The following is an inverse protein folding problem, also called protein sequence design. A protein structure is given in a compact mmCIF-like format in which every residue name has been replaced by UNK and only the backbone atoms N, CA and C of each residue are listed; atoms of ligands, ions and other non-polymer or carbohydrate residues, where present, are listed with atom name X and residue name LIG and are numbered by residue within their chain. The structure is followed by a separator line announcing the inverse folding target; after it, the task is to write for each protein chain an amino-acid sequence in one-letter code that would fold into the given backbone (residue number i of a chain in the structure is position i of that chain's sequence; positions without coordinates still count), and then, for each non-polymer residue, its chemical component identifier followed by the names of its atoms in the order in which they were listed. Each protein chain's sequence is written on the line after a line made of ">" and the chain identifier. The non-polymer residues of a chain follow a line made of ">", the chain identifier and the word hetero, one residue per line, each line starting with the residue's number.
data_IF_554453884369
#
_entry.id   IF_554453884369
#
_cell.length_a   1.000
_cell.length_b   1.000
_cell.length_c   1.000
_cell.angle_alpha   90.00
_cell.angle_beta   90.00
_cell.angle_gamma   90.00
#
_symmetry.space_group_name_H-M   'P 1'
#
loop_
_entity.id
_entity.type
_entity.pdbx_description
1 polymer ?
#
# COMPACT_ATOMS: atom_id res chain seq x y z
N UNK A 1 16.78 -16.23 22.66
CA UNK A 1 16.34 -15.52 21.16
C UNK A 1 15.25 -14.68 21.63
N UNK A 2 15.42 -13.45 21.10
CA UNK A 2 14.17 -12.46 21.50
C UNK A 2 13.28 -12.77 20.47
N UNK A 3 11.76 -13.00 21.14
CA UNK A 3 10.39 -13.76 20.44
C UNK A 3 9.94 -11.67 20.39
N UNK A 4 10.02 -11.38 18.65
CA UNK A 4 9.66 -9.95 18.99
C UNK A 4 8.03 -9.99 18.62
N UNK A 5 7.68 -10.45 19.50
CA UNK A 5 5.83 -10.09 19.55
C UNK A 5 5.52 -9.01 19.39
N UNK A 6 5.42 -7.59 18.51
CA UNK A 6 5.03 -6.77 18.10
C UNK A 6 5.43 -6.15 16.91
N UNK A 7 4.61 -6.26 15.99
CA UNK A 7 4.17 -5.82 14.67
C UNK A 7 3.41 -4.74 15.04
N UNK A 8 4.26 -3.43 15.41
CA UNK A 8 3.32 -2.11 15.84
C UNK A 8 1.85 -2.04 15.46
N UNK A 9 0.90 -1.96 15.85
CA UNK A 9 -0.33 -1.61 14.91
C UNK A 9 -1.11 -0.06 14.81
N UNK A 10 0.26 0.61 15.59
CA UNK A 10 -0.21 1.42 15.88
C UNK A 10 0.09 2.62 14.35
N UNK A 11 1.53 2.42 13.95
CA UNK A 11 2.36 3.01 12.75
C UNK A 11 1.93 3.35 11.78
N UNK A 12 0.68 2.01 11.52
CA UNK A 12 0.21 2.16 10.11
C UNK A 12 -0.39 3.39 9.34
N UNK A 13 -1.21 4.27 10.23
CA UNK A 13 -1.85 5.03 9.95
C UNK A 13 -1.19 6.40 8.95
N UNK A 14 -0.09 6.61 9.16
CA UNK A 14 0.66 7.52 7.92
C UNK A 14 1.95 6.98 7.27
N UNK A 15 2.25 5.51 7.14
CA UNK A 15 3.08 5.32 6.04
C UNK A 15 2.62 5.12 4.97
N UNK A 16 3.26 5.78 3.97
CA UNK A 16 3.36 6.20 2.41
C UNK A 16 3.99 5.24 1.47
N UNK A 17 3.49 4.06 1.29
CA UNK A 17 4.50 3.15 0.12
C UNK A 17 4.35 3.56 -1.07
N UNK A 18 5.40 3.02 -1.97
CA UNK A 18 5.82 3.11 -2.74
C UNK A 18 5.30 2.44 -3.83
N UNK A 19 5.26 2.21 -5.24
CA UNK A 19 4.45 1.63 -5.79
C UNK A 19 4.81 -0.12 -5.82
N UNK A 20 6.26 -0.51 -5.31
CA UNK A 20 6.93 -1.73 -5.39
C UNK A 20 6.94 -1.94 -3.82
N UNK A 21 6.53 -1.53 -3.05
CA UNK A 21 6.67 -1.92 -1.85
C UNK A 21 4.55 -2.91 -1.99
N UNK A 22 4.06 -2.16 -2.14
CA UNK A 22 2.36 -1.81 -2.71
C UNK A 22 2.29 -3.50 -3.38
N UNK A 23 3.47 -3.60 -4.42
CA UNK A 23 3.22 -5.14 -5.45
C UNK A 23 3.85 -6.16 -4.94
N UNK A 24 4.54 -5.65 -3.58
CA UNK A 24 5.04 -7.12 -2.99
C UNK A 24 3.99 -7.67 -1.84
N UNK A 25 3.64 -6.51 -1.49
CA UNK A 25 2.39 -6.67 0.11
C UNK A 25 1.42 -7.44 -1.07
N UNK A 26 0.94 -7.48 -1.48
CA UNK A 26 -0.50 -7.95 -2.61
C UNK A 26 -0.05 -8.61 -3.56
N UNK A 27 1.38 -9.08 -3.79
CA UNK A 27 2.27 -10.06 -5.25
C UNK A 27 1.59 -10.02 -6.38
N UNK A 28 1.13 -8.74 -6.76
CA UNK A 28 0.14 -8.41 -8.04
C UNK A 28 1.31 -7.43 -8.66
N UNK A 29 1.47 -7.55 -10.36
CA UNK A 29 2.45 -6.77 -11.00
C UNK A 29 1.83 -5.50 -10.85
N UNK A 30 2.77 -4.14 -11.24
CA UNK A 30 2.66 -2.88 -10.98
C UNK A 30 1.39 -2.24 -12.67
N UNK A 31 1.14 -3.12 -13.29
CA UNK A 31 -0.03 -2.68 -14.36
C UNK A 31 -1.23 -3.46 -13.50
N UNK A 32 -1.01 -4.60 -13.32
CA UNK A 32 -2.72 -4.90 -12.42
C UNK A 32 -2.85 -3.98 -11.26
N UNK A 33 -1.78 -3.80 -10.38
CA UNK A 33 -2.52 -2.62 -9.48
C UNK A 33 -2.78 -1.06 -9.93
N UNK A 34 -2.43 -0.72 -10.83
CA UNK A 34 -3.41 0.66 -11.84
C UNK A 34 -4.52 0.46 -12.18
N UNK A 35 -4.71 -0.83 -12.63
CA UNK A 35 -5.72 -1.70 -13.45
C UNK A 35 -6.86 -1.73 -12.09
N UNK A 36 -6.46 -1.95 -11.25
CA UNK A 36 -7.61 -2.45 -10.12
C UNK A 36 -7.56 -1.49 -9.37
N UNK A 37 -6.73 -0.24 -9.13
CA UNK A 37 -6.99 1.14 -8.66
C UNK A 37 -8.26 1.65 -9.92
N UNK A 38 -8.06 1.64 -11.20
CA UNK A 38 -8.80 2.85 -12.22
C UNK A 38 -10.28 1.49 -12.18
N UNK A 39 -10.56 0.33 -11.73
CA UNK A 39 -11.81 -0.61 -12.44
C UNK A 39 -12.56 -0.64 -11.20
N UNK A 40 -11.55 -0.57 -9.87
CA UNK A 40 -12.71 -0.46 -8.62
C UNK A 40 -12.24 0.26 -7.45
N UNK A 41 -13.75 1.49 -7.40
CA UNK A 41 -13.18 2.44 -6.85
C UNK A 41 -13.41 2.70 -5.20
N UNK A 42 -13.00 1.04 -4.55
CA UNK A 42 -13.11 0.65 -3.66
C UNK A 42 -11.37 0.21 -3.08
N UNK A 43 -10.72 0.55 -3.84
CA UNK A 43 -9.35 0.39 -3.76
C UNK A 43 -8.37 1.45 -3.96
N UNK A 44 -7.39 1.19 -2.70
CA UNK A 44 -6.53 2.13 -2.16
C UNK A 44 -6.41 3.61 -3.90
N UNK A 45 -6.69 4.75 -4.00
CA UNK A 45 -5.98 5.43 -4.85
C UNK A 45 -4.30 6.08 -4.66
N UNK A 46 -3.97 5.78 -6.09
CA UNK A 46 -2.60 6.57 -5.88
C UNK A 46 -2.64 8.12 -5.67
N UNK A 47 -1.77 8.22 -4.13
CA UNK A 47 -1.49 10.24 -3.58
C UNK A 47 -0.28 10.19 -4.72
N UNK A 48 -0.53 11.31 -6.01
CA UNK A 48 0.65 11.88 -6.58
C UNK A 48 1.01 12.85 -5.67
N UNK A 49 2.25 12.43 -5.45
CA UNK A 49 3.46 13.19 -4.77
C UNK A 49 4.60 14.21 -6.05
N UNK A 50 3.55 14.90 -6.94
CA UNK A 50 4.40 15.53 -8.16
C UNK A 50 4.56 14.31 -8.99
N UNK A 51 5.73 13.71 -9.57
CA UNK A 51 6.26 12.97 -10.33
C UNK A 51 6.36 11.51 -9.71
N UNK A 52 6.16 11.49 -7.99
CA UNK A 52 6.23 10.05 -7.73
C UNK A 52 4.53 9.62 -7.40
N UNK A 53 4.45 8.25 -7.83
CA UNK A 53 3.22 7.97 -6.91
C UNK A 53 3.70 7.03 -5.55
N UNK A 54 2.39 7.00 -4.60
CA UNK A 54 2.61 6.78 -3.18
C UNK A 54 1.18 6.09 -3.11
N UNK A 55 1.74 5.32 -1.90
CA UNK A 55 -0.04 4.59 -1.73
C UNK A 55 0.07 4.60 0.19
N UNK A 56 -1.19 5.19 0.09
CA UNK A 56 -1.33 4.89 1.73
C UNK A 56 -1.15 3.67 2.49
N UNK A 57 -0.71 3.17 2.98
CA UNK A 57 -0.70 1.40 3.84
C UNK A 57 -2.08 0.73 5.14
N UNK A 58 -2.71 2.40 4.94
CA UNK A 58 -4.00 2.16 5.75
C UNK A 58 -5.17 1.51 4.63
N UNK A 59 -5.19 2.31 3.80
CA UNK A 59 -6.52 1.51 2.77
C UNK A 59 -6.13 0.52 2.24
N UNK A 60 -4.56 0.04 2.04
CA UNK A 60 -3.88 -0.83 1.56
C UNK A 60 -3.93 -2.14 2.17
N UNK A 61 -4.22 -2.01 3.76
CA UNK A 61 -4.30 -3.26 4.84
C UNK A 61 -5.70 -3.37 5.27
N UNK A 62 -6.46 -2.30 5.05
CA UNK A 62 -8.11 -2.55 5.31
C UNK A 62 -8.98 -3.45 3.81
N UNK A 63 -7.76 -3.85 2.67
CA UNK A 63 -8.53 -4.17 1.57
C UNK A 63 -7.93 -5.85 1.37
#
# INVERSE_FOLDING_TARGET
>A
MISVTGFDNETYAMQIQTTEQVCEIFKISRSTLYRLSKNDPTFPQPLHFGRAIRWNLADICEF
#
